data_IF_576171892789
#
_entry.id   IF_576171892789
#
_cell.length_a   1.000
_cell.length_b   1.000
_cell.length_c   1.000
_cell.angle_alpha   90.00
_cell.angle_beta   90.00
_cell.angle_gamma   90.00
#
_symmetry.space_group_name_H-M   'P 1'
#
loop_
_entity.id
_entity.type
_entity.pdbx_description
1 polymer ?
#
# COMPACT_ATOMS: atom_id res chain seq x y z
N UNK A 1 58.04 27.95 -40.64
CA UNK A 1 57.19 28.73 -40.11
C UNK A 1 55.80 28.15 -40.29
N UNK A 2 55.12 27.49 -39.44
CA UNK A 2 54.72 27.38 -38.02
C UNK A 2 53.48 28.88 -37.58
N UNK A 3 53.24 29.15 -38.92
CA UNK A 3 52.12 30.57 -38.03
C UNK A 3 50.61 30.43 -38.73
N UNK A 4 50.49 29.62 -39.20
CA UNK A 4 48.96 29.12 -39.80
C UNK A 4 48.34 28.18 -39.61
N UNK A 5 48.47 27.79 -38.41
CA UNK A 5 47.86 26.37 -37.91
C UNK A 5 47.36 26.53 -36.83
N UNK A 6 47.43 28.14 -36.03
CA UNK A 6 47.02 28.39 -34.78
C UNK A 6 45.57 28.97 -34.49
N UNK A 7 45.09 29.49 -35.67
CA UNK A 7 43.80 30.46 -35.44
C UNK A 7 42.50 29.18 -35.84
N UNK A 8 42.38 28.55 -36.08
CA UNK A 8 40.92 27.76 -36.23
C UNK A 8 40.66 26.47 -35.50
N UNK A 9 41.61 25.81 -34.48
CA UNK A 9 41.00 24.56 -34.14
C UNK A 9 40.63 25.51 -32.53
N UNK A 10 39.85 26.44 -32.52
CA UNK A 10 38.99 27.06 -31.25
C UNK A 10 37.65 26.73 -31.42
N UNK A 11 37.42 25.24 -32.15
CA UNK A 11 35.73 24.96 -31.90
C UNK A 11 35.85 23.31 -31.38
N UNK A 12 34.83 23.40 -30.17
CA UNK A 12 34.66 22.19 -29.62
C UNK A 12 35.48 21.56 -29.22
N UNK A 13 35.60 21.49 -27.79
CA UNK A 13 34.62 21.18 -26.95
C UNK A 13 33.77 20.39 -27.32
N UNK A 14 33.98 18.78 -27.07
CA UNK A 14 32.26 17.91 -26.24
C UNK A 14 33.46 16.39 -26.69
N UNK A 15 34.29 16.49 -25.82
CA UNK A 15 35.41 14.66 -25.36
C UNK A 15 35.18 15.09 -23.77
N UNK A 16 34.08 14.68 -23.15
CA UNK A 16 33.65 14.01 -21.66
C UNK A 16 34.27 12.68 -21.88
N UNK A 17 35.64 12.30 -21.55
CA UNK A 17 36.07 11.24 -21.13
C UNK A 17 35.01 10.64 -19.85
N UNK A 18 34.38 9.81 -20.09
CA UNK A 18 33.49 9.24 -18.98
C UNK A 18 34.25 8.31 -18.43
N UNK A 19 35.09 9.20 -16.72
CA UNK A 19 35.40 8.92 -15.69
C UNK A 19 34.33 7.82 -15.43
N UNK A 20 34.74 6.30 -15.40
CA UNK A 20 33.73 5.44 -14.36
C UNK A 20 34.54 5.60 -12.60
N UNK A 21 33.42 6.63 -12.47
CA UNK A 21 33.47 6.58 -10.91
C UNK A 21 33.01 5.51 -10.31
N UNK A 22 33.81 4.75 -9.64
CA UNK A 22 33.41 3.78 -8.60
C UNK A 22 31.60 3.97 -8.18
N UNK A 23 30.66 3.56 -8.66
CA UNK A 23 28.80 3.85 -8.44
C UNK A 23 29.65 3.20 -6.59
N UNK A 24 29.67 4.88 -6.02
CA UNK A 24 29.33 3.88 -4.40
C UNK A 24 28.45 3.96 -4.29
N UNK A 25 28.38 2.87 -4.13
CA UNK A 25 27.37 1.78 -3.37
C UNK A 25 26.60 1.53 -2.18
N UNK A 26 27.22 2.98 -1.54
CA UNK A 26 26.81 3.74 -0.11
C UNK A 26 25.33 3.99 -0.50
N UNK A 27 24.26 3.22 -0.02
CA UNK A 27 23.22 2.74 0.46
C UNK A 27 22.74 4.43 1.09
N UNK A 28 22.09 5.32 -0.24
CA UNK A 28 21.17 5.82 -0.15
C UNK A 28 19.89 5.34 -0.29
N UNK A 29 19.37 5.10 0.95
CA UNK A 29 18.03 4.40 1.56
C UNK A 29 16.67 5.39 1.35
N UNK A 30 17.02 6.13 -0.03
CA UNK A 30 15.53 6.84 -0.83
C UNK A 30 14.68 5.11 -1.31
N UNK A 31 13.55 4.87 -0.16
CA UNK A 31 13.22 3.68 -1.19
C UNK A 31 12.91 3.53 -2.45
N UNK A 32 13.91 2.58 -3.35
CA UNK A 32 12.94 3.02 -4.62
C UNK A 32 11.68 2.78 -4.75
N UNK A 33 10.64 3.70 -6.23
CA UNK A 33 9.62 3.87 -5.85
C UNK A 33 9.37 2.13 -6.47
N UNK A 34 8.43 1.67 -5.79
CA UNK A 34 7.64 0.52 -5.83
C UNK A 34 6.88 0.59 -7.06
N UNK A 35 6.79 0.09 -8.27
CA UNK A 35 6.21 -0.31 -9.29
C UNK A 35 4.51 -0.11 -8.68
N UNK A 36 3.23 0.72 -9.03
CA UNK A 36 1.94 0.81 -9.44
C UNK A 36 1.83 -0.70 -9.55
N UNK A 37 0.59 -1.78 -9.47
CA UNK A 37 0.37 -3.01 -9.50
C UNK A 37 -1.00 -2.66 -10.61
N UNK A 38 -0.34 -3.09 -11.72
CA UNK A 38 -2.08 -3.51 -12.45
C UNK A 38 -2.93 -4.42 -12.31
N UNK A 39 -4.16 -3.63 -13.02
CA UNK A 39 -5.34 -4.83 -12.51
C UNK A 39 -5.37 -5.97 -13.09
N UNK A 40 -4.22 -6.51 -14.22
CA UNK A 40 -4.13 -7.99 -14.46
C UNK A 40 -3.48 -8.96 -13.62
N UNK A 41 -2.25 -7.88 -12.66
CA UNK A 41 -1.77 -8.10 -11.55
C UNK A 41 -2.77 -8.97 -10.11
N UNK A 42 -3.34 -7.72 -10.25
CA UNK A 42 -4.33 -7.79 -8.92
C UNK A 42 -5.47 -9.36 -9.38
N UNK A 43 -6.08 -9.52 -10.89
CA UNK A 43 -7.01 -10.21 -11.28
C UNK A 43 -5.79 -12.15 -11.33
N UNK A 44 -4.34 -11.61 -11.62
CA UNK A 44 -3.67 -13.10 -11.34
C UNK A 44 -3.13 -13.52 -10.18
N UNK A 45 -3.36 -12.74 -9.28
CA UNK A 45 -3.39 -12.50 -7.55
C UNK A 45 -4.31 -13.03 -7.03
N UNK A 46 -5.49 -13.08 -7.56
CA UNK A 46 -6.72 -13.39 -6.83
C UNK A 46 -7.34 -14.63 -7.40
N UNK A 47 -7.07 -15.18 -8.76
CA UNK A 47 -7.08 -16.48 -9.24
C UNK A 47 -5.95 -17.36 -8.32
N UNK A 48 -4.87 -16.80 -8.36
CA UNK A 48 -3.99 -18.06 -7.33
C UNK A 48 -4.26 -17.95 -5.74
N UNK A 49 -5.20 -17.32 -5.38
CA UNK A 49 -5.74 -17.18 -4.07
C UNK A 49 -7.17 -18.55 -4.43
N UNK A 50 -7.55 -18.15 -5.13
CA UNK A 50 -8.71 -19.06 -5.44
C UNK A 50 -8.40 -20.56 -6.28
N UNK A 51 -7.18 -20.80 -6.71
CA UNK A 51 -6.64 -22.22 -6.75
C UNK A 51 -5.98 -22.50 -5.39
N UNK A 52 -5.56 -22.10 -4.90
CA UNK A 52 -5.44 -22.39 -3.33
C UNK A 52 -6.14 -22.68 -2.63
N UNK A 53 -7.24 -22.21 -2.19
CA UNK A 53 -8.69 -22.16 -1.73
C UNK A 53 -8.84 -23.50 -1.93
N UNK A 54 -9.69 -23.86 -3.53
CA UNK A 54 -10.21 -25.17 -3.83
C UNK A 54 -8.74 -26.40 -3.99
N UNK A 55 -7.70 -26.32 -3.68
CA UNK A 55 -6.99 -27.31 -2.90
C UNK A 55 -6.96 -27.81 -1.54
N UNK A 56 -7.37 -26.60 -0.85
CA UNK A 56 -7.91 -26.52 0.58
C UNK A 56 -9.01 -27.29 0.93
N UNK A 57 -10.18 -26.60 0.47
CA UNK A 57 -11.40 -27.21 0.82
C UNK A 57 -11.81 -28.58 0.53
N UNK A 58 -11.39 -29.08 -0.35
CA UNK A 58 -11.47 -30.58 -1.10
C UNK A 58 -12.49 -30.52 -2.27
N UNK A 59 -13.19 -31.75 -2.16
CA UNK A 59 -14.64 -32.26 -3.05
C UNK A 59 -15.81 -31.46 -2.49
N UNK A 60 -15.20 -31.41 -0.64
CA UNK A 60 -17.40 -31.13 -0.21
C UNK A 60 -17.22 -29.25 -0.47
N UNK A 61 -17.67 -28.80 -1.26
CA UNK A 61 -18.21 -26.93 -1.06
C UNK A 61 -19.18 -27.07 0.04
N UNK A 62 -18.30 -26.76 1.04
CA UNK A 62 -19.46 -26.17 2.11
C UNK A 62 -19.90 -25.26 2.02
N UNK A 63 -21.08 -24.66 1.04
CA UNK A 63 -22.24 -23.43 0.66
C UNK A 63 -23.09 -23.49 1.43
N UNK A 64 -22.34 -22.83 2.50
CA UNK A 64 -22.78 -21.96 3.85
C UNK A 64 -23.29 -21.18 3.09
N UNK A 65 -24.52 -20.72 2.24
CA UNK A 65 -24.84 -19.17 2.25
C UNK A 65 -24.24 -18.26 3.03
N UNK A 66 -23.07 -17.92 3.84
CA UNK A 66 -23.03 -16.50 3.92
C UNK A 66 -23.14 -15.51 2.99
N UNK A 67 -24.42 -14.63 3.09
CA UNK A 67 -24.46 -13.86 2.16
C UNK A 67 -22.95 -12.70 2.50
N UNK A 68 -21.99 -12.51 2.30
CA UNK A 68 -20.72 -11.27 2.22
C UNK A 68 -21.73 -10.59 1.23
N UNK A 69 -21.98 -9.05 1.80
CA UNK A 69 -21.72 -7.82 1.31
C UNK A 69 -20.57 -7.03 0.76
N UNK A 70 -20.56 -6.43 -0.37
CA UNK A 70 -19.28 -5.71 -0.96
C UNK A 70 -19.33 -4.88 0.10
N UNK A 71 -19.96 -3.96 0.94
CA UNK A 71 -20.24 -3.24 1.61
C UNK A 71 -19.38 -3.73 3.27
N UNK A 72 -20.24 -4.79 3.35
CA UNK A 72 -19.33 -5.16 5.20
C UNK A 72 -17.88 -5.31 4.37
N UNK A 73 -17.17 -6.08 3.40
CA UNK A 73 -16.09 -6.15 2.67
C UNK A 73 -15.50 -4.91 2.85
N UNK A 74 -15.85 -3.87 2.47
CA UNK A 74 -15.23 -2.44 2.51
C UNK A 74 -14.93 -2.66 3.78
N UNK A 75 -15.88 -2.65 4.82
CA UNK A 75 -15.35 -1.94 5.85
C UNK A 75 -14.35 -3.07 6.53
N UNK A 76 -14.19 -4.02 6.59
CA UNK A 76 -13.39 -5.07 6.73
C UNK A 76 -12.18 -4.64 6.41
N UNK A 77 -11.77 -4.87 4.88
CA UNK A 77 -10.69 -4.20 4.57
C UNK A 77 -10.35 -2.80 5.35
N UNK A 78 -10.70 -1.81 5.26
CA UNK A 78 -10.84 -0.22 5.74
C UNK A 78 -9.80 -0.76 7.28
N UNK A 79 -11.26 -1.16 8.13
CA UNK A 79 -10.67 -1.22 9.51
C UNK A 79 -9.29 -2.32 9.62
N UNK A 80 -9.00 -3.29 9.01
CA UNK A 80 -7.29 -3.92 9.20
C UNK A 80 -6.61 -2.97 8.54
N UNK A 81 -6.56 -2.27 7.09
CA UNK A 81 -5.34 -1.04 7.04
C UNK A 81 -5.46 0.11 8.39
N UNK A 82 -6.55 0.31 9.06
CA UNK A 82 -6.58 1.46 10.12
C UNK A 82 -5.62 0.99 11.20
N UNK A 83 -5.92 -0.35 11.50
CA UNK A 83 -5.23 -0.89 12.69
C UNK A 83 -3.68 -1.28 12.45
N UNK A 84 -3.05 -1.82 11.17
CA UNK A 84 -1.98 -2.11 10.70
C UNK A 84 -1.20 -0.68 9.46
N UNK A 85 -1.92 0.32 9.20
CA UNK A 85 -1.06 0.98 8.19
C UNK A 85 -1.20 0.46 6.95
N UNK A 86 -0.87 -1.12 7.02
CA UNK A 86 -0.37 -1.24 4.95
C UNK A 86 -0.43 -2.81 5.71
N UNK A 87 -1.25 -3.90 4.85
CA UNK A 87 -1.86 -5.34 4.35
C UNK A 87 -1.09 -5.89 3.29
N UNK A 88 -0.88 -7.30 3.41
CA UNK A 88 -0.64 -7.60 2.23
C UNK A 88 -2.24 -8.37 1.58
N UNK A 89 -1.85 -8.41 0.49
CA UNK A 89 -3.08 -9.01 -0.60
C UNK A 89 -3.47 -10.45 0.11
N UNK A 90 -2.39 -11.15 0.13
CA UNK A 90 -2.39 -12.45 0.71
C UNK A 90 -3.70 -12.33 1.86
N UNK A 91 -2.93 -11.85 3.06
CA UNK A 91 -3.84 -11.51 4.44
C UNK A 91 -5.26 -11.35 4.55
N UNK A 92 -5.88 -10.50 3.30
CA UNK A 92 -7.37 -10.39 3.22
C UNK A 92 -8.21 -11.29 2.94
N UNK A 93 -7.49 -12.99 2.41
CA UNK A 93 -8.11 -13.60 2.35
C UNK A 93 -7.65 -15.03 3.21
N UNK A 94 -6.84 -14.65 4.05
CA UNK A 94 -6.71 -15.73 5.31
C UNK A 94 -7.69 -16.30 6.33
N UNK A 95 -8.54 -16.09 6.29
CA UNK A 95 -9.94 -16.34 7.01
C UNK A 95 -10.88 -17.10 5.99
N UNK A 96 -10.87 -16.62 4.51
CA UNK A 96 -12.18 -16.31 4.06
C UNK A 96 -12.65 -18.06 3.79
N UNK A 97 -13.87 -18.53 4.45
CA UNK A 97 -14.01 -19.86 4.40
C UNK A 97 -15.10 -20.13 2.86
N UNK A 98 -15.08 -19.30 2.17
CA UNK A 98 -16.06 -19.61 0.61
C UNK A 98 -15.31 -18.83 -0.57
N UNK A 99 -15.82 -19.31 -1.48
CA UNK A 99 -15.48 -18.72 -2.85
C UNK A 99 -16.37 -17.38 -3.08
N UNK A 100 -17.42 -17.52 -2.79
CA UNK A 100 -18.44 -15.99 -2.55
C UNK A 100 -18.18 -15.10 -1.75
N UNK A 101 -17.27 -15.46 -0.61
CA UNK A 101 -16.62 -14.78 0.23
C UNK A 101 -15.05 -13.87 -0.83
N UNK A 102 -14.45 -15.02 -1.10
CA UNK A 102 -12.87 -14.24 -1.77
C UNK A 102 -13.72 -13.44 -3.03
N UNK A 103 -14.03 -13.98 -3.65
CA UNK A 103 -14.66 -12.56 -5.06
C UNK A 103 -15.51 -11.54 -4.40
N UNK A 104 -15.82 -11.68 -3.21
CA UNK A 104 -16.76 -10.25 -2.19
C UNK A 104 -15.76 -9.53 -1.81
N UNK A 105 -14.66 -10.19 -1.49
CA UNK A 105 -13.47 -8.95 -0.89
C UNK A 105 -12.78 -8.75 -1.99
N UNK A 106 -12.28 -9.39 -3.30
CA UNK A 106 -12.10 -8.92 -4.21
C UNK A 106 -12.76 -7.53 -4.69
N UNK A 107 -13.76 -7.46 -4.85
CA UNK A 107 -15.07 -6.28 -5.40
C UNK A 107 -14.63 -5.41 -4.77
N UNK A 108 -14.57 -6.00 -2.92
CA UNK A 108 -14.45 -4.64 -2.22
C UNK A 108 -13.09 -3.92 -2.40
N UNK A 109 -11.91 -4.45 -2.38
CA UNK A 109 -10.82 -3.99 -3.35
C UNK A 109 -11.00 -3.24 -4.26
N UNK A 110 -11.20 -3.55 -5.41
CA UNK A 110 -11.65 -3.44 -6.64
C UNK A 110 -12.44 -1.75 -6.68
N UNK A 111 -13.32 -1.86 -5.60
CA UNK A 111 -14.24 -0.70 -5.55
C UNK A 111 -13.58 0.61 -4.81
N UNK A 112 -12.76 0.32 -3.62
CA UNK A 112 -11.67 1.22 -3.01
C UNK A 112 -10.41 1.40 -3.96
N UNK A 113 -9.96 0.81 -4.96
CA UNK A 113 -8.86 1.64 -5.84
C UNK A 113 -9.84 2.52 -6.79
N UNK A 114 -11.00 1.93 -7.12
CA UNK A 114 -11.66 2.75 -8.18
C UNK A 114 -12.10 4.04 -7.38
N UNK A 115 -12.47 4.25 -6.05
CA UNK A 115 -12.96 4.93 -5.06
C UNK A 115 -11.55 5.70 -5.28
N UNK A 116 -10.24 5.76 -5.74
CA UNK A 116 -8.82 6.19 -5.36
C UNK A 116 -8.71 6.63 -2.93
N UNK A 117 -9.25 5.58 -2.59
CA UNK A 117 -9.30 5.07 -1.50
C UNK A 117 -7.94 4.43 -1.04
N UNK A 118 -7.57 3.50 -1.95
CA UNK A 118 -6.51 2.71 -1.90
C UNK A 118 -5.31 2.54 -2.92
N UNK A 119 -4.15 2.41 -2.78
CA UNK A 119 -3.12 2.20 -3.28
C UNK A 119 -2.49 1.07 -3.28
N UNK A 120 -2.28 -0.23 -4.56
CA UNK A 120 -1.50 -1.68 -4.29
C UNK A 120 -0.30 -1.50 -4.98
N UNK A 121 1.30 -1.68 -4.60
CA UNK A 121 2.20 -2.04 -5.07
C UNK A 121 3.13 -2.95 -5.01
N UNK A 122 3.41 -3.35 -5.69
CA UNK A 122 4.59 -4.54 -5.47
C UNK A 122 6.26 -4.04 -5.93
N UNK A 123 6.91 -5.23 -4.99
CA UNK A 123 8.34 -4.97 -4.77
C UNK A 123 9.11 -5.79 -6.28
N UNK A 124 8.33 -6.52 -6.52
CA UNK A 124 8.45 -7.51 -7.96
C UNK A 124 7.79 -8.19 -8.95
N UNK A 125 7.33 -8.03 -9.84
CA UNK A 125 6.73 -8.59 -10.55
C UNK A 125 6.27 -10.23 -10.21
N UNK A 126 4.81 -10.02 -10.28
CA UNK A 126 4.64 -11.68 -9.32
C UNK A 126 4.49 -11.82 -8.40
N UNK A 127 5.09 -11.18 -7.31
CA UNK A 127 5.36 -10.92 -5.70
C UNK A 127 4.30 -10.36 -4.95
N UNK A 128 4.66 -10.55 -3.86
CA UNK A 128 3.28 -9.93 -2.52
C UNK A 128 2.61 -8.49 -3.29
N UNK A 129 1.62 -8.12 -3.52
CA UNK A 129 0.86 -6.97 -3.17
C UNK A 129 1.02 -6.45 -1.95
N UNK A 130 1.24 -5.29 -1.57
CA UNK A 130 0.93 -4.74 -0.54
C UNK A 130 -0.10 -3.48 -0.90
N UNK A 131 -0.85 -3.13 0.15
CA UNK A 131 -2.09 -2.25 -0.16
C UNK A 131 -2.20 -1.49 0.72
N UNK A 132 -2.07 -0.21 1.16
CA UNK A 132 -1.73 1.08 1.55
C UNK A 132 -3.48 1.63 1.13
N UNK A 133 -3.06 3.29 2.36
CA UNK A 133 -4.14 4.56 2.10
C UNK A 133 -3.94 4.85 0.64
N UNK A 134 -4.48 5.31 -0.39
CA UNK A 134 -3.91 6.48 -0.84
C UNK A 134 -3.96 7.53 -0.41
N UNK A 135 -2.87 8.07 -0.34
CA UNK A 135 -2.21 9.57 -0.17
C UNK A 135 -2.91 11.09 0.21
N UNK A 136 -4.25 11.02 -0.63
CA UNK A 136 -5.55 11.77 -1.18
C UNK A 136 -6.51 10.98 -0.64
N UNK A 137 -6.93 9.86 -0.08
CA UNK A 137 -7.89 9.87 0.59
C UNK A 137 -8.40 10.48 1.92
N UNK A 138 -9.84 11.31 2.13
CA UNK A 138 -9.94 12.04 3.05
C UNK A 138 -9.81 10.83 3.99
N UNK A 139 -9.03 11.53 5.17
CA UNK A 139 -9.37 10.61 7.06
C UNK A 139 -10.75 10.51 7.17
N UNK A 140 -11.22 9.33 6.82
CA UNK A 140 -11.82 8.60 7.86
C UNK A 140 -12.04 9.03 9.35
N UNK A 141 -12.61 9.84 9.79
CA UNK A 141 -12.62 10.42 10.83
C UNK A 141 -12.68 9.43 11.64
N UNK A 142 -11.89 8.76 12.54
CA UNK A 142 -11.92 7.92 14.05
C UNK A 142 -12.16 9.33 14.96
N UNK A 143 -13.65 8.56 15.14
CA UNK A 143 -14.31 9.62 16.46
C UNK A 143 -14.01 9.01 17.51
N UNK A 144 -13.88 9.98 18.43
CA UNK A 144 -14.17 10.17 20.07
C UNK A 144 -12.48 9.75 20.56
N UNK A 145 -11.77 10.68 20.90
CA UNK A 145 -11.03 10.63 21.96
C UNK A 145 -12.10 11.94 22.50
N UNK A 146 -12.32 11.70 24.32
CA UNK A 146 -13.20 13.23 24.61
C UNK A 146 -12.35 13.37 25.19
N UNK A 147 -12.49 15.49 25.09
CA UNK A 147 -11.45 15.91 25.29
C UNK A 147 -11.76 16.23 27.20
N UNK A 148 -10.70 16.32 28.14
CA UNK A 148 -10.71 16.30 29.47
C UNK A 148 -11.66 17.57 29.82
N UNK A 149 -12.64 17.86 29.87
CA UNK A 149 -13.22 19.06 30.28
C UNK A 149 -12.53 19.19 31.71
N UNK A 150 -11.79 19.65 32.26
CA UNK A 150 -11.33 20.59 33.28
C UNK A 150 -12.58 21.66 33.36
N UNK A 151 -12.95 21.18 34.71
CA UNK A 151 -13.39 22.90 35.26
C UNK A 151 -12.45 22.92 36.91
N UNK A 152 -11.88 24.15 36.81
CA UNK A 152 -11.25 24.37 38.04
C UNK A 152 -12.27 24.68 38.67
N UNK A 153 -11.71 24.36 40.43
CA UNK A 153 -12.92 24.76 41.15
C UNK A 153 -11.71 25.29 42.76
N UNK A 154 -11.25 25.64 42.94
CA UNK A 154 -10.67 26.45 43.98
C UNK A 154 -10.35 26.01 45.45
N UNK A 155 -9.42 25.93 46.09
CA UNK A 155 -9.08 26.30 47.18
C UNK A 155 -9.69 26.21 48.42
N UNK A 156 -10.29 25.31 49.01
CA UNK A 156 -11.19 25.67 50.60
C UNK A 156 -9.61 25.80 51.47
N UNK A 157 -9.30 26.09 52.61
CA UNK A 157 -8.64 26.63 53.99
C UNK A 157 -8.82 25.28 54.46
N UNK A 158 -8.42 24.84 55.60
CA UNK A 158 -8.50 23.94 56.58
C UNK A 158 -7.10 24.54 57.68
N UNK A 159 -7.76 25.01 58.88
CA UNK A 159 -7.24 25.51 60.01
C UNK A 159 -8.14 23.95 60.88
N UNK A 160 -6.86 23.39 61.53
CA UNK A 160 -7.23 23.69 62.77
C UNK A 160 -5.66 22.50 63.53
N UNK A 161 -5.70 22.66 64.43
CA UNK A 161 -4.52 22.25 65.93
C UNK A 161 -3.45 22.29 65.45
#
# INVERSE_FOLDING_TARGET
AAAQLQTLEARQDDIFPRLPGKPDLESSAAPRPRPDVSIFDLLNAVNAVLKRFERRAGAAPDIFEDQWTVGQKIEFILQMLAERGSLKFSELFETASSRAEIVCTFLALLELIRLKQLVCAQAEAFGEIEITRAPNAAPVASASAPAPSTPAGQPVAEQTS
#
